data_IF_111080316221
#
_entry.id   IF_111080316221
#
_cell.length_a   1.000
_cell.length_b   1.000
_cell.length_c   1.000
_cell.angle_alpha   90.00
_cell.angle_beta   90.00
_cell.angle_gamma   90.00
#
_symmetry.space_group_name_H-M   'P 1'
#
loop_
_entity.id
_entity.type
_entity.pdbx_description
1 polymer ?
#
# COMPACT_ATOMS: atom_id res chain seq x y z
N UNK A 1 6.72 -7.31 7.95
CA UNK A 1 6.47 -7.48 7.20
C UNK A 1 7.57 -7.70 6.23
N UNK A 2 7.62 -8.42 4.94
CA UNK A 2 8.85 -8.50 4.60
C UNK A 2 8.39 -7.90 2.70
N UNK A 3 9.58 -7.61 2.17
CA UNK A 3 9.42 -7.75 0.75
C UNK A 3 8.96 -8.37 0.09
N UNK A 4 7.94 -8.02 -0.97
CA UNK A 4 7.20 -8.52 -1.99
C UNK A 4 5.72 -8.80 -1.18
N UNK A 5 5.98 -8.19 -0.11
CA UNK A 5 4.27 -9.06 0.62
C UNK A 5 3.30 -7.97 0.28
N UNK A 6 2.35 -8.37 -0.08
CA UNK A 6 1.04 -7.83 -0.25
C UNK A 6 0.29 -7.12 1.03
N UNK A 7 0.15 -5.44 1.17
CA UNK A 7 -0.10 -5.10 2.59
C UNK A 7 -1.43 -4.30 2.05
N UNK A 8 -2.39 -3.75 2.83
CA UNK A 8 -3.62 -3.20 2.47
C UNK A 8 -3.56 -2.08 3.62
N UNK A 9 -3.85 -1.11 3.34
CA UNK A 9 -3.73 0.52 3.61
C UNK A 9 -4.88 0.54 4.84
N UNK A 10 -4.52 0.88 6.57
CA UNK A 10 -5.51 1.08 7.45
C UNK A 10 -6.14 2.34 7.47
N UNK A 11 -5.91 3.36 7.07
CA UNK A 11 -6.48 4.63 6.88
C UNK A 11 -6.76 5.20 5.41
N UNK A 12 -7.07 7.04 5.34
CA UNK A 12 -6.81 7.44 4.26
C UNK A 12 -5.00 8.06 4.40
N UNK A 13 -5.13 8.61 3.52
CA UNK A 13 -3.45 8.91 3.32
C UNK A 13 -3.50 10.13 2.52
N UNK A 14 -4.71 11.23 2.61
CA UNK A 14 -4.61 12.08 1.51
C UNK A 14 -3.50 12.62 0.63
N UNK A 15 -2.41 13.18 1.48
CA UNK A 15 -1.43 13.96 0.71
C UNK A 15 -0.85 13.20 -0.51
N UNK A 16 -0.90 11.62 -0.10
CA UNK A 16 -0.35 10.36 -1.41
C UNK A 16 -1.56 10.67 -2.08
N UNK A 17 -2.99 10.51 -2.03
CA UNK A 17 -4.12 9.97 -2.64
C UNK A 17 -4.61 8.92 -2.50
N UNK A 18 -4.00 8.20 -1.51
CA UNK A 18 -4.42 6.49 -0.86
C UNK A 18 -5.29 6.73 -0.18
N UNK A 19 -6.14 5.86 0.05
CA UNK A 19 -7.51 5.37 0.87
C UNK A 19 -7.36 4.57 1.46
N UNK A 20 -7.96 3.82 2.71
CA UNK A 20 -7.94 3.02 3.31
C UNK A 20 -8.86 1.65 2.21
N UNK A 21 -7.97 0.78 2.56
CA UNK A 21 -8.65 -0.45 1.72
C UNK A 21 -7.30 -0.49 0.52
N UNK A 22 -6.71 0.55 -0.13
CA UNK A 22 -6.02 -0.27 -1.42
C UNK A 22 -5.05 -0.59 -0.78
N UNK A 23 -4.41 -1.50 -2.22
CA UNK A 23 -3.59 -2.86 -1.47
C UNK A 23 -2.26 -2.05 -2.70
N UNK A 24 -1.19 -2.19 -1.78
CA UNK A 24 0.26 -2.17 -2.45
C UNK A 24 1.34 -3.12 -1.99
N UNK A 25 2.68 -3.24 -2.85
CA UNK A 25 3.25 -4.17 -2.45
C UNK A 25 4.45 -3.65 -1.61
N UNK A 26 5.00 -4.34 -0.83
CA UNK A 26 5.91 -3.88 0.08
C UNK A 26 7.61 -4.16 -1.12
N UNK A 27 8.20 -2.85 -0.90
CA UNK A 27 9.30 -2.93 -1.96
C UNK A 27 10.77 -2.45 -0.72
N UNK A 28 10.72 -1.87 0.28
CA UNK A 28 11.71 -2.55 1.16
C UNK A 28 11.05 -2.58 2.88
N UNK A 29 12.00 -2.32 3.48
CA UNK A 29 11.44 -2.67 4.99
C UNK A 29 12.55 -1.51 5.82
N UNK A 30 12.69 -1.65 6.74
CA UNK A 30 13.64 -1.26 7.20
C UNK A 30 13.66 -1.72 8.88
N UNK A 31 15.19 -1.78 9.04
CA UNK A 31 15.56 -1.95 10.23
C UNK A 31 14.57 -2.58 11.61
N UNK A 32 14.07 -0.83 12.07
CA UNK A 32 13.54 -1.06 12.97
C UNK A 32 12.08 -1.20 13.40
N UNK A 33 11.40 -1.60 12.32
CA UNK A 33 10.42 -1.85 11.69
C UNK A 33 8.96 -1.12 12.00
N UNK A 34 9.65 0.27 12.34
CA UNK A 34 8.56 1.95 12.13
C UNK A 34 7.92 1.85 11.14
N UNK A 35 8.71 1.67 9.86
CA UNK A 35 7.96 2.23 8.36
C UNK A 35 7.99 1.11 7.84
N UNK A 36 8.04 0.95 6.33
CA UNK A 36 8.05 0.18 4.92
C UNK A 36 7.84 1.59 3.57
N UNK A 37 8.07 0.98 3.08
CA UNK A 37 8.01 1.92 1.73
C UNK A 37 7.18 0.34 0.51
N UNK A 38 5.83 1.00 -0.09
CA UNK A 38 4.90 0.43 -0.45
C UNK A 38 4.90 0.92 -1.70
N UNK A 39 4.63 0.29 -2.79
CA UNK A 39 4.29 0.74 -4.28
C UNK A 39 2.95 0.06 -4.72
N UNK A 40 2.22 1.09 -5.28
CA UNK A 40 1.06 1.23 -5.64
C UNK A 40 1.17 0.96 -7.40
N UNK A 41 0.16 0.16 -7.91
CA UNK A 41 -0.01 -0.74 -9.13
C UNK A 41 -1.36 -0.12 -9.51
N UNK A 42 -1.39 0.75 -10.84
CA UNK A 42 -2.38 1.03 -11.64
C UNK A 42 -3.34 -0.37 -12.22
N UNK A 43 -4.38 -0.65 -12.73
CA UNK A 43 -4.53 -1.94 -13.29
C UNK A 43 -4.40 -1.96 -14.51
N UNK A 44 -3.20 -1.15 -15.31
CA UNK A 44 -2.97 -1.61 -16.50
C UNK A 44 -1.41 -1.81 -16.16
N UNK A 45 -1.16 -1.78 -14.58
CA UNK A 45 0.39 -2.46 -14.13
C UNK A 45 1.25 -1.16 -14.30
N UNK A 46 0.92 -0.18 -14.14
CA UNK A 46 1.93 1.16 -14.10
C UNK A 46 1.98 1.28 -12.71
N UNK A 47 3.45 1.79 -12.20
CA UNK A 47 3.75 2.08 -11.19
C UNK A 47 2.61 3.33 -11.16
N UNK A 48 2.62 3.34 -10.16
CA UNK A 48 1.65 5.22 -8.94
C UNK A 48 2.78 6.05 -8.49
N UNK A 49 4.00 4.71 -7.86
CA UNK A 49 4.85 5.76 -7.40
C UNK A 49 5.06 4.41 -6.00
N UNK A 50 6.16 4.98 -5.12
CA UNK A 50 6.33 3.85 -3.97
C UNK A 50 6.35 5.02 -3.17
N UNK A 51 5.50 4.79 -1.83
CA UNK A 51 5.16 5.52 -0.49
C UNK A 51 5.75 5.40 0.47
N UNK A 52 6.20 6.07 1.21
CA UNK A 52 7.07 5.67 2.82
C UNK A 52 5.66 5.86 3.82
N UNK A 53 5.42 4.49 4.36
CA UNK A 53 4.02 4.18 5.11
C UNK A 53 4.75 4.14 6.46
N UNK A 54 4.11 4.16 7.88
CA UNK A 54 4.28 3.69 8.87
C UNK A 54 3.81 2.21 8.83
N UNK A 55 4.32 1.35 9.82
CA UNK A 55 4.17 0.21 9.92
C UNK A 55 2.79 0.03 10.30
N UNK A 56 2.29 0.90 11.48
CA UNK A 56 0.67 0.96 12.36
C UNK A 56 -0.05 1.37 10.96
N UNK A 57 0.14 1.60 9.84
CA UNK A 57 -1.14 2.07 8.96
C UNK A 57 -1.30 0.97 7.75
N UNK A 58 -0.16 0.16 7.64
CA UNK A 58 -0.76 -0.52 7.03
C UNK A 58 -0.86 -2.31 7.26
N UNK A 59 -1.29 -3.41 6.92
CA UNK A 59 -1.85 -4.61 7.54
C UNK A 59 -1.22 -5.35 6.37
N UNK A 60 -0.58 -6.79 6.46
CA UNK A 60 -0.72 -7.87 5.46
C UNK A 60 -2.14 -8.36 5.01
N UNK A 61 -2.29 -8.30 4.02
CA UNK A 61 -3.33 -8.83 3.11
C UNK A 61 -3.70 -10.88 3.15
N UNK A 62 -5.06 -10.37 3.62
CA UNK A 62 -5.31 -12.21 4.14
C UNK A 62 -5.71 -12.55 2.90
N UNK A 63 -5.59 -14.29 2.99
CA UNK A 63 -5.31 -14.78 2.06
C UNK A 63 -7.34 -15.08 1.71
N UNK A 64 -7.69 -14.95 2.42
CA UNK A 64 -9.22 -14.85 1.96
C UNK A 64 -9.97 -13.17 2.04
N UNK A 65 -9.25 -12.96 1.58
CA UNK A 65 -9.72 -11.01 1.11
C UNK A 65 -9.67 -11.28 -0.35
N UNK A 66 -10.36 -10.14 -0.55
CA UNK A 66 -10.72 -10.01 -2.00
C UNK A 66 -10.18 -8.83 -2.63
N UNK A 67 -9.64 -8.58 -3.58
CA UNK A 67 -8.75 -7.54 -4.04
C UNK A 67 -9.83 -6.36 -4.43
N UNK A 68 -9.58 -5.07 -4.20
CA UNK A 68 -10.69 -3.92 -4.17
C UNK A 68 -10.07 -3.11 -5.02
N UNK A 69 -11.05 -2.61 -5.91
CA UNK A 69 -10.94 -1.60 -6.88
C UNK A 69 -11.51 -0.21 -6.97
N UNK A 70 -10.48 0.55 -7.22
CA UNK A 70 -11.67 2.11 -6.70
C UNK A 70 -10.71 3.18 -8.58
N UNK A 71 -11.58 3.77 -8.67
CA UNK A 71 -10.72 4.75 -9.71
C UNK A 71 -9.98 5.98 -8.84
N UNK A 72 -9.29 6.15 -9.44
CA UNK A 72 -7.87 7.15 -9.04
C UNK A 72 -8.37 8.70 -9.33
N UNK A 73 -8.29 9.20 -7.75
CA UNK A 73 -8.97 10.76 -8.54
C UNK A 73 -7.65 11.63 -8.49
N UNK A 74 -7.76 12.18 -9.78
CA UNK A 74 -7.31 13.37 -10.34
C UNK A 74 -7.05 14.10 -10.31
N UNK A 75 -6.73 14.96 -9.39
CA UNK A 75 -7.30 16.85 -9.43
C UNK A 75 -7.24 17.11 -10.68
#
# INVERSE_FOLDING_TARGET
MRELETVVVNKDIPEHGIERGDVGVVVHTYEDKSAVEVEFVSGEGTSLGVVTLLSKDVRLMKKDEILHARELHTA
#
